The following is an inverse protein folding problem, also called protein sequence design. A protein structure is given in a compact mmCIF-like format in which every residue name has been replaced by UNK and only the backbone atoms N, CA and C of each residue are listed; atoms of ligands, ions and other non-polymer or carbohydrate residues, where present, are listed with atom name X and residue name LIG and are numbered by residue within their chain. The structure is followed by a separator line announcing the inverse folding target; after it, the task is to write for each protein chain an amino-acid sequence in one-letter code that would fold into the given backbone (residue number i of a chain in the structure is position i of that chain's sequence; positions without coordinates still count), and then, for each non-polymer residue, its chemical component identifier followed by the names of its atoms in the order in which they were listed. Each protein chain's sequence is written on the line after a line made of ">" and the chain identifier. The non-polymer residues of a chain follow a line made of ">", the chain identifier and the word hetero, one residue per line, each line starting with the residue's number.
data_IF_539922084210
#
_entry.id   IF_539922084210
#
_cell.length_a   1.000
_cell.length_b   1.000
_cell.length_c   1.000
_cell.angle_alpha   90.00
_cell.angle_beta   90.00
_cell.angle_gamma   90.00
#
_symmetry.space_group_name_H-M   'P 1'
#
loop_
_entity.id
_entity.type
_entity.pdbx_description
1 polymer ?
#
# COMPACT_ATOMS: atom_id res chain seq x y z
N UNK A 1 5.94 -9.14 -3.12
CA UNK A 1 7.39 -8.89 -3.52
C UNK A 1 7.91 -8.14 -2.41
N UNK A 2 7.59 -6.68 -2.58
CA UNK A 2 8.58 -5.57 -1.49
C UNK A 2 8.52 -5.80 -0.05
N UNK A 3 7.25 -6.35 0.43
CA UNK A 3 7.01 -6.85 1.97
C UNK A 3 8.72 -7.71 2.10
N UNK A 4 8.53 -8.76 1.78
CA UNK A 4 9.66 -9.80 1.60
C UNK A 4 10.82 -9.74 1.39
N UNK A 5 11.34 -8.79 0.57
CA UNK A 5 12.47 -7.86 0.43
C UNK A 5 13.13 -7.11 1.04
N UNK A 6 12.64 -5.85 1.03
CA UNK A 6 12.31 -4.40 1.69
C UNK A 6 11.36 -4.18 2.89
N UNK A 7 10.36 -4.06 2.63
CA UNK A 7 9.54 -3.51 4.17
C UNK A 7 9.62 -4.16 5.39
N UNK A 8 10.19 -5.04 5.84
CA UNK A 8 9.97 -5.94 6.57
C UNK A 8 11.50 -5.39 6.92
N UNK A 9 12.40 -5.22 6.80
CA UNK A 9 13.73 -5.11 6.87
C UNK A 9 14.04 -3.71 6.48
N UNK A 10 14.17 -2.80 8.28
CA UNK A 10 14.29 -1.13 8.48
C UNK A 10 15.59 -1.12 8.20
N UNK A 11 16.62 -2.28 7.97
CA UNK A 11 18.48 -1.88 8.18
C UNK A 11 18.16 -1.52 6.51
N UNK A 12 17.32 -2.44 5.76
CA UNK A 12 17.99 -2.35 4.04
C UNK A 12 17.11 -0.83 3.90
N UNK A 13 16.53 -0.34 4.03
CA UNK A 13 15.55 1.05 4.18
C UNK A 13 16.51 1.85 4.57
N UNK A 14 17.18 1.85 6.00
CA UNK A 14 18.07 2.66 6.35
C UNK A 14 19.22 3.08 5.49
N UNK A 15 19.72 1.80 4.76
CA UNK A 15 20.99 1.15 3.91
C UNK A 15 21.15 2.58 2.66
N UNK A 16 19.71 2.56 2.43
CA UNK A 16 19.00 2.90 1.14
C UNK A 16 19.50 4.51 0.88
N UNK A 17 18.43 5.14 2.38
CA UNK A 17 18.35 6.70 2.65
C UNK A 17 19.92 7.00 3.07
N UNK A 18 20.96 6.01 3.74
CA UNK A 18 21.92 5.97 4.01
C UNK A 18 23.03 6.96 2.31
N UNK A 19 22.64 6.06 0.90
CA UNK A 19 23.08 6.10 0.41
C UNK A 19 22.55 6.83 -0.97
N UNK A 20 21.30 7.23 -0.22
CA UNK A 20 20.88 8.76 -0.67
C UNK A 20 21.45 10.05 -0.11
N UNK A 21 21.97 9.87 0.77
CA UNK A 21 22.93 10.80 1.55
C UNK A 21 24.17 11.39 1.46
N UNK A 22 25.00 10.29 0.99
CA UNK A 22 26.07 9.98 0.62
C UNK A 22 26.41 10.48 -0.72
N UNK A 23 25.39 9.99 -1.65
CA UNK A 23 25.78 10.81 -3.30
C UNK A 23 24.99 12.05 -3.01
N UNK A 24 24.05 12.36 -2.11
CA UNK A 24 23.72 13.50 -2.95
C UNK A 24 24.40 14.74 -1.65
N UNK A 25 25.87 14.57 -0.80
CA UNK A 25 26.92 14.68 0.10
C UNK A 25 27.73 15.40 -1.22
N UNK A 26 28.45 14.29 -1.77
CA UNK A 26 29.49 14.08 -2.99
C UNK A 26 28.82 15.32 -4.19
N UNK A 27 27.87 15.18 -4.41
CA UNK A 27 27.46 16.09 -5.69
C UNK A 27 27.30 17.71 -4.69
N UNK A 28 26.84 18.13 -3.36
CA UNK A 28 27.10 18.62 -2.73
C UNK A 28 28.06 19.65 -2.64
N UNK A 29 29.32 18.69 -2.09
CA UNK A 29 30.27 19.31 -1.91
C UNK A 29 31.37 19.64 -3.46
N UNK A 30 31.00 18.77 -4.57
CA UNK A 30 31.60 19.24 -5.50
C UNK A 30 30.81 19.71 -6.42
N UNK A 31 29.95 20.36 -6.06
CA UNK A 31 29.41 21.43 -7.39
C UNK A 31 30.68 22.17 -8.04
N UNK A 32 31.58 22.66 -7.22
CA UNK A 32 32.05 23.84 -8.04
C UNK A 32 32.99 23.04 -8.77
N UNK A 33 33.20 21.87 -8.58
CA UNK A 33 34.15 20.78 -9.53
C UNK A 33 33.43 20.34 -10.95
N UNK A 34 31.91 20.07 -10.54
CA UNK A 34 31.13 19.53 -11.52
C UNK A 34 30.60 20.69 -12.10
N UNK A 35 30.32 21.73 -12.09
CA UNK A 35 30.30 22.96 -12.61
C UNK A 35 31.30 23.20 -13.67
N UNK A 36 32.17 22.79 -13.32
CA UNK A 36 33.36 23.32 -14.30
C UNK A 36 33.42 22.33 -15.64
N UNK A 37 32.78 20.94 -15.46
CA UNK A 37 32.79 20.18 -16.37
C UNK A 37 32.21 20.32 -17.48
N UNK A 38 32.57 20.03 -18.78
CA UNK A 38 32.41 20.39 -20.48
C UNK A 38 31.11 19.62 -20.59
N UNK A 39 30.03 19.22 -20.53
CA UNK A 39 28.72 18.43 -20.85
C UNK A 39 28.64 18.72 -22.40
N UNK A 40 28.94 19.20 -23.33
CA UNK A 40 28.80 19.21 -24.49
C UNK A 40 28.58 17.63 -25.29
N UNK A 41 27.68 17.87 -25.83
CA UNK A 41 27.31 16.06 -26.77
C UNK A 41 27.42 16.56 -28.37
N UNK A 42 28.06 17.65 -28.81
CA UNK A 42 27.56 18.15 -30.30
C UNK A 42 26.93 18.52 -30.94
N UNK A 43 25.36 18.53 -29.84
CA UNK A 43 24.04 19.12 -30.28
C UNK A 43 23.79 20.09 -29.32
N UNK A 44 23.65 21.41 -29.81
CA UNK A 44 23.24 22.39 -29.09
C UNK A 44 22.26 22.56 -28.84
N UNK A 45 21.15 21.66 -28.88
CA UNK A 45 19.70 22.01 -28.38
C UNK A 45 19.64 20.75 -26.83
N UNK A 46 19.82 19.93 -27.19
CA UNK A 46 20.30 19.02 -26.17
C UNK A 46 21.46 19.33 -24.88
N UNK A 47 22.58 20.05 -25.55
CA UNK A 47 23.95 20.55 -24.77
C UNK A 47 22.87 22.14 -23.40
N UNK A 48 22.66 22.88 -24.13
CA UNK A 48 21.32 23.66 -23.76
C UNK A 48 20.08 23.62 -22.24
N UNK A 49 19.80 22.76 -23.13
CA UNK A 49 18.84 21.68 -21.91
C UNK A 49 19.03 20.89 -20.54
N UNK A 50 20.70 20.57 -21.19
CA UNK A 50 21.51 20.12 -20.01
C UNK A 50 21.98 21.19 -18.75
N UNK A 51 22.29 22.71 -19.85
CA UNK A 51 23.07 23.43 -18.99
C UNK A 51 22.09 24.16 -17.99
N UNK A 52 20.95 24.15 -18.61
CA UNK A 52 19.01 24.70 -17.77
C UNK A 52 19.31 23.50 -16.56
N UNK A 53 18.96 22.19 -16.50
CA UNK A 53 18.92 21.55 -16.10
C UNK A 53 19.86 21.49 -14.64
N UNK A 54 21.08 21.57 -15.07
CA UNK A 54 22.37 21.76 -14.18
C UNK A 54 22.31 22.70 -13.62
N UNK A 55 22.13 23.83 -14.03
CA UNK A 55 21.56 25.13 -13.00
C UNK A 55 20.41 25.01 -12.13
N UNK A 56 19.21 24.35 -12.55
CA UNK A 56 18.62 24.11 -11.31
C UNK A 56 19.04 23.53 -10.58
N UNK A 57 19.80 22.07 -10.63
CA UNK A 57 20.47 21.22 -9.79
C UNK A 57 21.05 22.32 -8.48
N UNK A 58 22.02 22.73 -9.03
CA UNK A 58 22.84 23.45 -8.14
C UNK A 58 22.42 24.24 -7.37
N UNK A 59 20.97 25.10 -7.85
CA UNK A 59 20.41 25.87 -7.13
C UNK A 59 19.37 25.36 -6.09
N UNK A 60 19.21 24.09 -6.45
CA UNK A 60 18.33 23.10 -5.54
C UNK A 60 18.69 23.39 -3.99
N UNK A 61 18.00 23.31 -3.13
CA UNK A 61 18.30 23.59 -1.48
C UNK A 61 19.29 22.10 -0.76
N UNK A 62 18.73 21.43 -1.41
CA UNK A 62 19.18 20.00 -1.12
C UNK A 62 20.74 19.70 -1.39
N UNK A 63 20.77 20.35 -2.72
CA UNK A 63 22.48 20.33 -3.44
C UNK A 63 23.30 21.73 -2.59
N UNK A 64 22.81 22.33 -2.23
CA UNK A 64 23.35 23.52 -1.61
C UNK A 64 24.25 23.24 -0.67
N UNK A 65 25.74 24.02 -0.62
CA UNK A 65 26.67 23.53 0.36
C UNK A 65 25.96 23.92 2.12
N UNK A 66 26.00 22.33 2.52
CA UNK A 66 25.61 22.91 3.80
C UNK A 66 24.41 23.08 4.45
N UNK A 67 23.17 22.55 3.23
CA UNK A 67 21.81 22.55 4.07
C UNK A 67 21.73 21.32 4.59
N UNK A 68 22.39 20.20 3.82
CA UNK A 68 21.99 18.79 4.71
C UNK A 68 23.13 18.42 5.51
N UNK A 69 23.21 18.19 6.77
CA UNK A 69 24.33 17.99 7.38
C UNK A 69 23.78 16.49 7.99
N UNK A 70 24.21 15.22 6.91
CA UNK A 70 24.03 14.31 6.96
C UNK A 70 24.79 13.00 8.01
N UNK A 71 25.98 13.08 7.81
CA UNK A 71 27.05 12.80 8.75
C UNK A 71 28.35 13.60 8.68
N UNK A 72 29.13 13.10 9.96
CA UNK A 72 30.64 13.97 9.86
C UNK A 72 31.65 13.11 9.31
N UNK A 73 32.34 14.06 8.19
CA UNK A 73 33.41 13.45 7.19
C UNK A 73 34.54 12.83 8.18
N UNK A 74 34.69 13.44 9.15
CA UNK A 74 35.90 13.34 10.01
C UNK A 74 35.89 11.88 10.81
N UNK A 75 34.38 11.76 11.47
CA UNK A 75 33.88 10.91 11.95
C UNK A 75 34.23 9.40 10.80
N UNK A 76 33.34 9.89 10.06
CA UNK A 76 33.27 8.99 8.75
C UNK A 76 34.27 7.93 7.98
N UNK A 77 35.12 8.80 7.85
CA UNK A 77 36.59 8.53 6.96
C UNK A 77 37.76 9.02 8.03
N UNK A 78 38.06 7.98 8.95
CA UNK A 78 39.17 7.92 9.91
C UNK A 78 40.30 7.72 9.04
N UNK A 79 41.54 7.85 8.63
CA UNK A 79 42.68 6.82 8.25
C UNK A 79 42.52 7.38 6.28
N UNK A 80 42.91 8.30 6.00
CA UNK A 80 41.95 8.45 4.45
C UNK A 80 43.26 7.67 3.91
N UNK A 81 44.86 7.84 3.96
CA UNK A 81 45.44 7.30 2.55
C UNK A 81 44.99 5.98 2.60
N UNK A 82 44.97 5.26 3.60
CA UNK A 82 44.70 3.58 3.53
C UNK A 82 43.60 3.06 3.10
N UNK A 83 42.75 4.15 3.70
CA UNK A 83 40.99 3.73 3.34
C UNK A 83 40.52 4.25 1.82
N UNK A 84 41.24 4.86 1.37
CA UNK A 84 40.93 5.44 -0.04
C UNK A 84 41.44 4.59 -1.05
N UNK A 85 43.03 3.43 -0.62
CA UNK A 85 43.11 2.78 -1.62
C UNK A 85 43.01 1.19 -1.28
N UNK A 86 41.85 1.20 -0.22
CA UNK A 86 41.26 -0.07 -0.21
C UNK A 86 40.18 -0.01 -0.76
N UNK A 87 39.46 1.24 -0.84
CA UNK A 87 38.07 1.23 -1.64
C UNK A 87 38.61 0.99 -3.02
N UNK A 88 39.20 2.03 -3.77
CA UNK A 88 39.83 1.67 -4.91
C UNK A 88 40.32 -0.15 -5.22
N UNK A 89 40.54 -0.31 -4.41
CA UNK A 89 40.68 -2.31 -4.75
C UNK A 89 39.65 -2.78 -4.40
N UNK A 90 38.63 -2.75 -3.89
CA UNK A 90 37.28 -3.11 -3.04
C UNK A 90 36.51 -2.94 -4.57
N UNK A 91 36.10 -2.24 -4.89
CA UNK A 91 35.68 -1.75 -6.18
C UNK A 91 35.82 -1.95 -7.66
N UNK A 92 37.54 -2.66 -7.57
CA UNK A 92 37.81 -3.05 -8.90
C UNK A 92 37.32 -4.42 -8.38
N UNK A 93 37.36 -5.45 -7.34
CA UNK A 93 37.30 -6.46 -7.17
C UNK A 93 35.59 -6.65 -7.48
N UNK A 94 34.67 -5.71 -6.94
CA UNK A 94 33.60 -5.80 -7.15
C UNK A 94 33.26 -6.20 -8.33
N UNK A 95 33.55 -4.66 -9.14
CA UNK A 95 33.60 -4.60 -10.56
C UNK A 95 34.15 -6.13 -11.69
N UNK A 96 34.86 -6.49 -11.35
CA UNK A 96 35.55 -8.36 -11.64
C UNK A 96 34.64 -8.84 -11.48
N UNK A 97 33.68 -9.03 -10.00
CA UNK A 97 33.17 -10.00 -9.74
C UNK A 97 31.03 -9.72 -10.70
N UNK A 98 30.74 -8.65 -11.19
CA UNK A 98 30.12 -8.70 -11.99
C UNK A 98 30.13 -9.18 -13.19
N UNK A 99 31.39 -8.92 -13.74
CA UNK A 99 31.53 -9.99 -14.77
C UNK A 99 31.01 -11.41 -14.78
N UNK A 100 30.70 -12.15 -13.89
CA UNK A 100 30.37 -12.96 -13.66
C UNK A 100 28.80 -13.31 -12.90
N UNK A 101 28.23 -11.79 -13.59
CA UNK A 101 26.65 -12.12 -14.00
C UNK A 101 26.17 -12.11 -14.96
N UNK A 102 25.49 -13.26 -15.30
CA UNK A 102 25.19 -13.77 -16.76
C UNK A 102 23.44 -12.68 -17.51
N UNK A 103 23.42 -11.89 -16.21
CA UNK A 103 22.05 -11.13 -17.07
C UNK A 103 22.83 -9.86 -16.99
N UNK A 104 23.02 -9.49 -18.23
CA UNK A 104 23.74 -8.20 -19.17
C UNK A 104 22.87 -7.27 -18.42
N UNK A 105 21.26 -6.89 -18.70
CA UNK A 105 20.96 -5.64 -17.84
C UNK A 105 21.34 -5.66 -16.62
N UNK A 106 21.64 -6.76 -15.39
CA UNK A 106 21.44 -6.82 -14.18
C UNK A 106 23.36 -6.24 -14.27
N UNK A 107 24.75 -6.72 -15.28
CA UNK A 107 25.50 -6.44 -15.62
C UNK A 107 26.02 -5.00 -15.75
N UNK A 108 25.61 -4.44 -16.29
CA UNK A 108 25.01 -3.13 -17.24
C UNK A 108 24.97 -2.10 -15.97
N UNK A 109 24.07 -2.14 -15.09
CA UNK A 109 23.47 -1.25 -14.13
C UNK A 109 24.18 -1.44 -12.60
N UNK A 110 24.86 -3.05 -12.51
CA UNK A 110 25.69 -3.43 -11.55
C UNK A 110 27.23 -2.50 -11.72
N UNK A 111 28.15 -2.32 -12.79
CA UNK A 111 28.81 -1.56 -13.24
C UNK A 111 28.54 -0.36 -13.13
N UNK A 112 27.31 0.51 -13.63
CA UNK A 112 27.48 1.54 -13.44
C UNK A 112 26.99 1.99 -12.14
N UNK A 113 26.31 1.71 -11.98
CA UNK A 113 26.19 1.93 -9.87
C UNK A 113 27.25 2.03 -9.11
N UNK A 114 28.25 0.92 -9.12
CA UNK A 114 29.17 0.78 -8.85
C UNK A 114 30.10 1.97 -9.03
N UNK A 115 30.46 2.49 -10.29
CA UNK A 115 31.01 3.55 -10.48
C UNK A 115 30.69 4.67 -10.12
N UNK A 116 29.56 4.76 -10.01
CA UNK A 116 28.87 5.91 -9.76
C UNK A 116 29.31 6.11 -7.71
N UNK A 117 29.41 4.78 -7.20
CA UNK A 117 29.02 5.06 -6.03
C UNK A 117 30.99 5.35 -5.67
N UNK A 118 32.13 4.66 -6.50
CA UNK A 118 33.58 4.82 -6.85
C UNK A 118 33.52 6.51 -6.95
N UNK A 119 32.85 7.46 -8.11
CA UNK A 119 33.49 8.49 -8.00
C UNK A 119 32.61 9.16 -6.98
N UNK A 120 31.29 9.28 -6.34
CA UNK A 120 30.88 9.57 -5.52
C UNK A 120 32.01 9.77 -4.10
N UNK A 121 32.51 8.37 -4.23
CA UNK A 121 33.54 8.53 -3.01
C UNK A 121 34.89 9.40 -3.18
N UNK A 122 35.15 9.19 -4.67
CA UNK A 122 36.44 9.91 -5.23
C UNK A 122 36.37 11.21 -5.25
N UNK A 123 34.83 12.21 -5.41
CA UNK A 123 34.44 13.13 -5.00
C UNK A 123 34.72 13.52 -3.56
N UNK A 124 34.19 13.17 -2.70
CA UNK A 124 34.07 12.82 -1.27
C UNK A 124 35.90 12.81 -0.55
N UNK A 125 36.43 12.10 -1.00
CA UNK A 125 38.55 12.10 -0.36
C UNK A 125 39.19 13.13 -1.02
N UNK A 126 39.14 13.75 -2.12
CA UNK A 126 40.22 14.14 -3.38
C UNK A 126 39.53 15.70 -3.03
N UNK A 127 40.29 16.56 -2.83
CA UNK A 127 40.41 17.98 -3.14
C UNK A 127 40.27 18.39 -4.05
N UNK A 128 40.77 17.98 -5.51
CA UNK A 128 40.84 18.33 -6.75
C UNK A 128 40.78 17.10 -7.55
N UNK A 129 39.23 16.15 -7.96
CA UNK A 129 39.55 15.27 -8.58
C UNK A 129 39.50 15.46 -10.24
N UNK A 130 40.09 14.59 -10.85
CA UNK A 130 40.09 14.52 -12.35
C UNK A 130 38.75 13.78 -12.27
N UNK A 131 37.89 13.92 -12.80
CA UNK A 131 36.59 13.29 -13.58
C UNK A 131 36.41 12.69 -15.03
N UNK A 132 36.24 11.87 -15.41
CA UNK A 132 36.03 11.49 -16.46
C UNK A 132 34.72 11.07 -16.85
N UNK A 133 34.13 11.41 -18.21
CA UNK A 133 33.00 11.67 -18.50
C UNK A 133 31.75 10.54 -18.00
N UNK A 134 32.09 9.66 -18.30
CA UNK A 134 31.69 8.22 -17.54
C UNK A 134 31.10 7.88 -16.60
N UNK A 135 32.36 8.71 -15.85
CA UNK A 135 32.24 8.38 -13.86
C UNK A 135 31.32 9.72 -13.60
N UNK A 136 30.99 10.72 -14.44
CA UNK A 136 29.78 11.57 -14.16
C UNK A 136 28.25 11.18 -14.57
N UNK A 137 28.34 11.01 -15.81
CA UNK A 137 27.46 9.99 -16.24
C UNK A 137 26.60 8.97 -15.12
N UNK A 138 27.71 7.97 -14.78
CA UNK A 138 27.63 6.88 -13.30
C UNK A 138 27.16 7.62 -12.06
N UNK A 139 27.67 8.77 -11.60
CA UNK A 139 27.33 9.39 -10.74
C UNK A 139 25.82 9.96 -10.78
N UNK A 140 25.30 10.69 -11.74
CA UNK A 140 23.89 11.03 -11.67
C UNK A 140 22.87 9.90 -12.22
N UNK A 141 23.32 9.01 -13.31
CA UNK A 141 22.63 7.73 -13.02
C UNK A 141 22.25 7.14 -11.65
N UNK A 142 23.43 6.82 -11.21
CA UNK A 142 23.37 6.42 -9.43
C UNK A 142 22.54 7.27 -9.05
N UNK A 143 22.42 8.60 -8.23
CA UNK A 143 21.76 9.47 -7.88
C UNK A 143 20.45 9.06 -8.37
N UNK A 144 20.14 9.26 -9.38
CA UNK A 144 18.89 9.36 -9.97
C UNK A 144 18.36 7.89 -9.39
N UNK A 145 18.83 6.47 -9.92
CA UNK A 145 17.93 5.57 -9.50
C UNK A 145 18.17 4.77 -8.07
N UNK A 146 19.10 5.98 -7.12
CA UNK A 146 18.45 5.83 -5.40
C UNK A 146 17.51 6.37 -4.97
N UNK A 147 17.69 8.22 -5.93
CA UNK A 147 16.55 9.27 -5.35
C UNK A 147 15.29 7.92 -5.84
N UNK A 148 14.98 7.50 -6.69
CA UNK A 148 13.90 6.99 -7.19
C UNK A 148 13.04 5.38 -6.57
N UNK A 149 14.19 4.82 -6.15
CA UNK A 149 14.13 3.67 -4.97
C UNK A 149 13.63 4.36 -3.99
N UNK A 150 13.85 5.18 -3.29
CA UNK A 150 13.25 6.00 -2.36
C UNK A 150 12.18 6.08 -2.02
N UNK A 151 11.73 6.84 -3.25
CA UNK A 151 10.50 7.44 -3.84
C UNK A 151 9.16 6.07 -3.64
N UNK A 152 9.75 5.08 -4.28
CA UNK A 152 9.16 3.91 -4.40
C UNK A 152 8.90 3.04 -3.10
N UNK A 153 10.13 3.32 -1.78
CA UNK A 153 9.84 3.05 -0.56
C UNK A 153 8.38 3.45 0.04
N UNK A 154 8.25 5.00 -0.32
CA UNK A 154 7.10 5.38 0.34
C UNK A 154 5.79 5.36 -0.03
N UNK A 155 6.03 5.19 -1.63
CA UNK A 155 4.82 4.78 -2.14
C UNK A 155 4.51 3.61 -1.72
N UNK A 156 4.87 2.38 -1.88
CA UNK A 156 5.06 0.96 -1.25
C UNK A 156 4.28 0.98 0.35
N UNK A 157 5.12 1.80 1.17
CA UNK A 157 4.66 1.57 2.39
C UNK A 157 3.36 2.22 2.39
N UNK A 158 2.84 3.05 1.83
CA UNK A 158 1.67 3.42 1.42
C UNK A 158 0.64 2.96 1.68
N UNK A 159 0.88 2.37 0.26
CA UNK A 159 -0.15 0.84 -0.45
C UNK A 159 -0.25 -0.25 0.76
N UNK A 160 0.41 -0.94 1.28
CA UNK A 160 0.62 -1.60 2.62
C UNK A 160 -0.37 -1.28 3.90
N UNK A 161 -0.21 0.21 4.07
CA UNK A 161 -0.99 1.16 4.95
C UNK A 161 -2.62 0.84 4.84
N UNK A 162 -2.97 1.19 3.85
CA UNK A 162 -3.77 1.10 2.75
C UNK A 162 -4.73 -0.65 2.73
N UNK A 163 -3.81 -1.25 2.17
CA UNK A 163 -4.42 -2.60 2.28
C UNK A 163 -4.68 -3.18 3.88
N UNK A 164 -3.61 -3.15 4.83
CA UNK A 164 -3.98 -3.21 6.52
C UNK A 164 -5.39 -3.00 6.68
N UNK A 165 -5.55 -1.70 6.70
CA UNK A 165 -6.69 -0.96 6.76
C UNK A 165 -7.89 -1.63 6.50
N UNK A 166 -7.81 -2.15 4.96
CA UNK A 166 -8.97 -2.51 4.36
C UNK A 166 -9.39 -3.98 4.85
N UNK A 167 -8.12 -4.64 5.13
CA UNK A 167 -7.89 -5.73 5.68
C UNK A 167 -9.21 -5.94 7.41
N UNK A 168 -8.41 -4.90 7.70
CA UNK A 168 -8.86 -4.44 9.20
C UNK A 168 -10.62 -3.99 9.36
N UNK A 169 -11.12 -3.48 8.03
CA UNK A 169 -12.27 -3.02 7.94
C UNK A 169 -12.90 -4.33 7.52
N UNK A 170 -12.72 -4.93 6.74
CA UNK A 170 -13.61 -6.09 6.04
C UNK A 170 -13.48 -7.08 7.39
N UNK A 171 -12.57 -7.68 8.59
CA UNK A 171 -12.72 -8.53 9.54
C UNK A 171 -13.52 -7.88 10.39
N UNK A 172 -13.71 -6.75 10.68
CA UNK A 172 -14.87 -6.06 11.28
C UNK A 172 -16.25 -6.31 10.80
N UNK A 173 -16.78 -5.72 9.33
CA UNK A 173 -17.69 -6.05 8.77
C UNK A 173 -17.88 -7.30 9.17
N UNK A 174 -17.17 -8.46 9.01
CA UNK A 174 -17.71 -9.80 8.69
C UNK A 174 -18.19 -10.10 10.21
N UNK A 175 -17.09 -9.50 11.38
CA UNK A 175 -17.48 -9.87 12.88
C UNK A 175 -19.07 -9.38 12.88
N UNK A 176 -19.37 -8.03 12.37
CA UNK A 176 -20.42 -7.26 12.57
C UNK A 176 -21.98 -8.20 11.66
N UNK A 177 -21.73 -8.68 10.79
CA UNK A 177 -22.47 -9.58 10.25
C UNK A 177 -22.87 -10.80 10.90
N UNK A 178 -21.74 -11.46 11.51
CA UNK A 178 -21.89 -12.76 12.19
C UNK A 178 -22.63 -12.68 13.87
N UNK A 179 -22.59 -11.23 14.07
CA UNK A 179 -23.18 -10.87 15.34
C UNK A 179 -24.60 -10.72 14.89
N UNK A 180 -25.19 -10.21 13.62
CA UNK A 180 -26.65 -9.78 13.54
C UNK A 180 -26.92 -11.23 13.17
N UNK A 181 -26.41 -12.10 12.42
CA UNK A 181 -26.76 -13.12 12.13
C UNK A 181 -27.31 -14.61 13.53
N UNK A 182 -26.72 -14.20 14.17
CA UNK A 182 -26.47 -15.03 15.68
C UNK A 182 -27.60 -14.52 16.45
N UNK A 183 -27.96 -12.93 16.31
CA UNK A 183 -28.95 -12.12 16.97
C UNK A 183 -30.44 -12.45 15.89
N UNK A 184 -30.13 -12.70 15.02
CA UNK A 184 -31.87 -12.81 14.00
C UNK A 184 -32.08 -14.56 14.34
N UNK A 185 -31.06 -15.47 14.43
CA UNK A 185 -30.91 -16.90 15.02
C UNK A 185 -31.67 -17.23 16.38
N UNK A 186 -31.35 -16.09 17.63
CA UNK A 186 -31.73 -16.29 19.04
C UNK A 186 -33.27 -15.81 18.81
N UNK A 187 -33.47 -14.32 18.00
CA UNK A 187 -35.02 -14.10 18.02
C UNK A 187 -35.53 -15.02 17.00
N UNK A 188 -35.70 -15.53 15.91
CA UNK A 188 -36.61 -16.76 15.34
C UNK A 188 -36.54 -18.08 16.20
N UNK A 189 -35.66 -18.43 16.71
CA UNK A 189 -35.36 -19.45 18.06
C UNK A 189 -36.67 -19.35 18.98
N UNK A 190 -36.03 -18.28 19.92
CA UNK A 190 -37.28 -17.79 21.37
C UNK A 190 -37.83 -16.91 21.01
N UNK A 191 -38.02 -15.81 20.24
CA UNK A 191 -38.91 -14.91 20.58
C UNK A 191 -39.94 -15.18 19.80
N UNK A 192 -40.10 -15.46 18.69
CA UNK A 192 -41.12 -15.72 17.51
C UNK A 192 -41.99 -16.85 17.88
N UNK A 193 -41.34 -17.91 18.77
CA UNK A 193 -42.30 -18.86 19.04
C UNK A 193 -43.48 -18.64 20.48
N UNK A 194 -42.82 -17.86 21.18
CA UNK A 194 -42.74 -17.20 22.29
C UNK A 194 -44.06 -16.33 22.03
N UNK A 195 -44.28 -15.63 21.04
CA UNK A 195 -45.21 -14.47 20.83
C UNK A 195 -46.28 -15.36 20.00
N UNK A 196 -45.55 -16.21 19.14
CA UNK A 196 -46.62 -17.12 18.59
C UNK A 196 -47.85 -17.48 19.41
N UNK A 197 -47.28 -18.11 20.54
CA UNK A 197 -48.03 -19.08 21.67
C UNK A 197 -48.66 -18.06 22.70
N UNK A 198 -48.44 -16.57 22.67
CA UNK A 198 -49.36 -15.79 23.73
C UNK A 198 -50.46 -15.28 22.65
N UNK A 199 -50.03 -15.14 21.39
CA UNK A 199 -51.37 -14.94 20.23
C UNK A 199 -52.21 -15.81 20.31
N UNK A 200 -51.68 -17.12 20.42
CA UNK A 200 -52.51 -18.21 20.37
C UNK A 200 -54.18 -18.34 22.08
N UNK A 201 -52.89 -18.05 22.52
CA UNK A 201 -54.13 -18.10 23.62
C UNK A 201 -54.38 -16.73 23.75
N UNK A 202 -54.11 -15.57 23.13
CA UNK A 202 -55.15 -14.51 23.62
C UNK A 202 -56.50 -14.71 22.53
N UNK A 203 -55.97 -15.15 21.46
CA UNK A 203 -57.03 -15.32 20.47
C UNK A 203 -58.07 -16.41 20.85
N UNK A 204 -57.73 -17.46 21.99
CA UNK A 204 -58.37 -18.45 22.26
C UNK A 204 -59.74 -18.25 23.55
N UNK A 205 -58.65 -16.93 23.88
CA UNK A 205 -59.50 -16.66 25.28
C UNK A 205 -60.63 -15.59 25.23
N UNK A 206 -60.38 -14.54 23.88
CA UNK A 206 -61.07 -14.03 23.19
C UNK A 206 -62.51 -14.64 22.78
N UNK A 207 -62.04 -15.79 22.49
CA UNK A 207 -63.11 -16.47 21.33
C UNK A 207 -64.24 -16.98 22.79
N UNK A 208 -63.71 -17.41 23.78
CA UNK A 208 -64.39 -18.28 24.84
C UNK A 208 -65.40 -17.19 25.54
N UNK A 209 -65.05 -15.95 25.43
CA UNK A 209 -65.62 -14.60 26.11
C UNK A 209 -66.79 -14.55 25.31
N UNK A 210 -66.49 -14.39 24.20
CA UNK A 210 -67.69 -14.34 22.99
C UNK A 210 -68.25 -15.25 23.14
N UNK A 211 -68.20 -16.29 23.22
CA UNK A 211 -69.47 -17.77 22.64
C UNK A 211 -69.95 -17.81 24.38
N UNK A 212 -69.62 -17.17 25.43
CA UNK A 212 -70.56 -17.14 27.00
C UNK A 212 -71.36 -15.90 26.59
N UNK A 213 -71.49 -14.80 25.39
CA UNK A 213 -72.20 -13.73 25.00
C UNK A 213 -73.91 -13.87 24.40
N UNK A 214 -73.98 -15.71 23.87
CA UNK A 214 -74.90 -16.02 23.03
C UNK A 214 -75.84 -16.57 24.27
N UNK A 215 -77.27 -16.19 24.47
CA UNK A 215 -77.96 -16.25 25.55
C UNK A 215 -79.21 -17.82 24.66
N UNK A 216 -79.70 -18.93 26.18
CA UNK A 216 -79.96 -19.99 25.91
C UNK A 216 -81.50 -19.41 25.77
N UNK A 217 -81.81 -20.18 24.54
CA UNK A 217 -84.14 -19.67 24.10
C UNK A 217 -84.31 -20.89 23.40
N UNK A 218 -84.22 -22.52 24.45
CA UNK A 218 -85.23 -24.01 24.16
C UNK A 218 -85.10 -24.53 22.92
N UNK A 219 -85.15 -25.72 23.17
CA UNK A 219 -85.70 -26.89 22.37
C UNK A 219 -87.16 -27.17 22.86
N UNK A 220 -88.03 -27.65 21.88
CA UNK A 220 -88.08 -29.72 21.71
C UNK A 220 -89.13 -29.47 20.76
N UNK A 221 -89.47 -31.42 20.16
CA UNK A 221 -90.64 -31.83 19.12
C UNK A 221 -91.47 -32.38 19.83
N UNK A 222 -92.32 -32.78 18.74
CA UNK A 222 -93.51 -34.02 18.60
C UNK A 222 -94.53 -33.86 17.79
N UNK A 223 -94.68 -34.61 17.11
CA UNK A 223 -95.89 -35.43 16.22
C UNK A 223 -97.38 -34.87 16.42
N UNK A 224 -98.06 -34.62 15.06
CA UNK A 224 -99.07 -36.05 14.74
C UNK A 224 -99.49 -35.58 13.54
N UNK A 225 -99.86 -36.67 12.21
CA UNK A 225 -100.38 -36.75 10.98
C UNK A 225 -102.17 -36.21 11.60
N UNK A 226 -102.99 -36.53 10.05
CA UNK A 226 -102.75 -35.85 8.60
C UNK A 226 -103.64 -34.84 7.97
N UNK A 227 -103.94 -34.68 6.63
CA UNK A 227 -104.16 -34.45 5.85
C UNK A 227 -104.13 -34.03 4.21
N UNK A 228 -105.42 -34.57 3.30
CA UNK A 228 -104.60 -34.77 1.77
C UNK A 228 -105.06 -32.89 1.24
N UNK A 229 -104.64 -33.07 -0.04
CA UNK A 229 -105.20 -32.36 -1.26
C UNK A 229 -103.82 -30.76 -1.01
N UNK A 230 -103.18 -30.96 -2.57
CA UNK A 230 -104.09 -31.09 -3.60
C UNK A 230 -103.88 -30.16 -5.33
N UNK A 231 -103.10 -30.43 -6.30
CA UNK A 231 -103.03 -29.61 -7.48
C UNK A 231 -101.33 -28.76 -7.52
N UNK A 232 -100.60 -28.65 -8.33
CA UNK A 232 -100.54 -28.70 -10.01
C UNK A 232 -99.53 -28.61 -10.40
N UNK A 233 -99.16 -28.47 -11.94
CA UNK A 233 -98.07 -28.10 -12.39
C UNK A 233 -96.78 -27.38 -12.20
N UNK A 234 -95.70 -27.77 -12.85
CA UNK A 234 -94.76 -28.23 -13.64
C UNK A 234 -94.17 -26.20 -13.76
N UNK A 235 -93.28 -26.34 -14.88
CA UNK A 235 -92.48 -27.03 -15.25
C UNK A 235 -90.91 -26.52 -15.64
N UNK A 236 -89.96 -26.96 -15.18
CA UNK A 236 -89.07 -27.12 -16.32
C UNK A 236 -88.31 -25.66 -17.09
N UNK A 237 -87.19 -25.07 -17.06
CA UNK A 237 -85.76 -25.65 -17.31
C UNK A 237 -84.75 -24.73 -16.48
#
# INVERSE_FOLDING_TARGET
>A
MYLKRVGYFEDRKGNLYFLLALLTRAVAKSVDTLAKFEYSTGDSTNDADTEMILQELWNHPSIKPGCLKTFDETDMFQGLPDLKDEFRRHFRNISSIMDCVGCEKCKLWGKLEFLGLGTALKLLFDSSPQLQRNEIIALFQTLKKTSDSVGLVEKFEHAVLEEKAAEAKRAEDARRREAVKEALLIANKYALPVLASVLVALLTTIGALLLRRQPSGTKKPASTTPKANGSIRRRTE
#
